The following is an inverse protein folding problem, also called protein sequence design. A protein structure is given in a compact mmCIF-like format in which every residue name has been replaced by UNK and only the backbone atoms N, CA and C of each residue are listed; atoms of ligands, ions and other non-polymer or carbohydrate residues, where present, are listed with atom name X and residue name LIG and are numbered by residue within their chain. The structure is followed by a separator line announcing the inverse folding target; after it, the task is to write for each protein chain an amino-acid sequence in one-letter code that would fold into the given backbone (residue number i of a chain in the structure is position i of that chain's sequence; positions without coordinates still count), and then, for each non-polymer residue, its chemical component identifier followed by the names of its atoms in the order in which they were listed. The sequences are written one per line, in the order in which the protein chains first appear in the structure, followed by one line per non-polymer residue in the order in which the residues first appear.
data_IF_003367993085
#
_entry.id   IF_003367993085
#
_cell.length_a   1.000
_cell.length_b   1.000
_cell.length_c   1.000
_cell.angle_alpha   90.00
_cell.angle_beta   90.00
_cell.angle_gamma   90.00
#
_symmetry.space_group_name_H-M   'P 1'
#
loop_
_entity.id
_entity.type
_entity.pdbx_description
1 polymer ?
#
# COMPACT_ATOMS: atom_id res chain seq x y z
N UNK A 1 -4.90 -11.72 10.68
CA UNK A 1 -4.27 -11.20 8.76
C UNK A 1 -4.89 -9.97 8.57
N UNK A 2 -4.06 -9.04 8.29
CA UNK A 2 -4.59 -7.59 7.33
C UNK A 2 -4.75 -7.85 5.99
N UNK A 3 -6.30 -7.51 5.55
CA UNK A 3 -6.68 -7.87 3.92
C UNK A 3 -6.69 -6.48 3.57
N UNK A 4 -6.52 -6.53 2.22
CA UNK A 4 -6.58 -5.74 1.49
C UNK A 4 -8.16 -4.91 1.43
N UNK A 5 -8.73 -3.82 1.13
CA UNK A 5 -10.30 -3.47 0.96
C UNK A 5 -10.86 -4.28 0.53
N UNK A 6 -10.52 -4.55 -0.57
CA UNK A 6 -10.94 -5.18 -2.35
C UNK A 6 -11.54 -7.01 -1.51
N UNK A 7 -10.01 -7.49 -0.83
CA UNK A 7 -10.22 -8.72 0.06
C UNK A 7 -10.78 -9.07 0.92
N UNK A 8 -11.19 -7.95 2.02
CA UNK A 8 -12.09 -7.47 2.69
C UNK A 8 -13.74 -7.62 2.64
N UNK A 9 -13.96 -7.05 1.44
CA UNK A 9 -15.42 -7.10 0.71
C UNK A 9 -15.57 -8.15 -0.17
N UNK A 10 -14.99 -8.88 0.01
CA UNK A 10 -15.01 -10.21 -0.73
C UNK A 10 -15.55 -11.29 0.61
N UNK A 11 -15.04 -10.76 1.79
CA UNK A 11 -15.43 -11.99 2.61
C UNK A 11 -16.57 -11.74 3.31
N UNK A 12 -17.41 -13.25 3.35
CA UNK A 12 -18.45 -13.50 3.70
C UNK A 12 -19.29 -14.52 4.71
N UNK A 13 -18.57 -13.51 6.25
CA UNK A 13 -19.06 -13.82 7.39
C UNK A 13 -20.24 -14.45 7.83
N UNK A 14 -21.60 -14.02 7.13
CA UNK A 14 -23.13 -14.36 6.61
C UNK A 14 -22.87 -15.98 6.55
N UNK A 15 -22.07 -16.71 5.41
CA UNK A 15 -21.88 -18.24 5.12
C UNK A 15 -21.12 -18.80 5.94
N UNK A 16 -20.22 -18.24 6.82
CA UNK A 16 -19.77 -19.08 7.88
C UNK A 16 -20.77 -19.30 9.14
N UNK A 17 -21.58 -18.35 9.31
CA UNK A 17 -22.64 -18.06 10.52
C UNK A 17 -23.57 -19.38 10.10
N UNK A 18 -24.24 -19.28 8.73
CA UNK A 18 -25.18 -20.37 8.15
C UNK A 18 -23.91 -21.79 8.38
N UNK A 19 -23.14 -21.86 7.43
CA UNK A 19 -22.51 -23.34 8.02
C UNK A 19 -22.34 -23.94 9.38
N UNK A 20 -21.87 -22.68 10.14
CA UNK A 20 -21.70 -23.17 11.53
C UNK A 20 -23.17 -23.97 12.12
N UNK A 21 -24.08 -23.13 12.33
CA UNK A 21 -25.24 -23.66 12.28
C UNK A 21 -25.82 -25.20 11.28
N UNK A 22 -25.20 -25.50 10.40
CA UNK A 22 -25.29 -26.80 9.62
C UNK A 22 -24.44 -28.03 10.40
N UNK A 23 -22.84 -27.44 11.22
CA UNK A 23 -22.18 -28.03 11.37
C UNK A 23 -22.87 -28.86 13.34
N UNK A 24 -23.18 -27.63 13.80
CA UNK A 24 -24.20 -28.27 15.15
C UNK A 24 -25.40 -29.47 14.95
N UNK A 25 -25.81 -29.19 13.64
CA UNK A 25 -27.62 -29.40 13.48
C UNK A 25 -26.76 -30.80 13.40
N UNK A 26 -25.91 -31.38 12.55
CA UNK A 26 -25.60 -32.58 11.71
C UNK A 26 -24.93 -33.34 13.49
N UNK A 27 -23.67 -32.78 14.05
CA UNK A 27 -23.72 -33.45 15.55
C UNK A 27 -24.88 -34.32 15.88
N UNK A 28 -25.47 -32.90 16.07
CA UNK A 28 -26.67 -33.24 17.19
C UNK A 28 -27.83 -34.21 16.52
N UNK A 29 -28.00 -34.69 15.01
CA UNK A 29 -28.52 -35.64 14.10
C UNK A 29 -27.24 -36.88 14.69
N UNK A 30 -26.67 -37.18 14.45
CA UNK A 30 -24.99 -38.49 14.63
C UNK A 30 -25.82 -38.88 16.11
N UNK A 31 -25.78 -37.66 17.38
CA UNK A 31 -26.10 -38.38 18.32
C UNK A 31 -27.32 -38.62 19.07
N UNK A 32 -27.96 -38.04 18.38
CA UNK A 32 -29.37 -38.97 18.20
C UNK A 32 -29.97 -39.54 17.23
N UNK A 33 -29.67 -40.37 16.61
CA UNK A 33 -29.45 -41.45 15.47
C UNK A 33 -28.78 -42.81 16.48
N UNK A 34 -27.58 -42.40 17.52
CA UNK A 34 -26.98 -43.40 18.19
C UNK A 34 -27.97 -43.42 19.54
N UNK A 35 -28.27 -42.75 19.97
CA UNK A 35 -28.80 -42.70 20.85
C UNK A 35 -30.23 -43.41 20.70
N UNK A 36 -30.64 -43.22 19.73
CA UNK A 36 -32.23 -44.06 19.08
C UNK A 36 -32.03 -45.70 19.08
N UNK A 37 -31.01 -46.12 19.03
CA UNK A 37 -30.40 -47.17 19.25
C UNK A 37 -30.43 -48.04 19.96
N UNK A 38 -29.34 -46.95 21.15
CA UNK A 38 -28.96 -47.13 22.48
C UNK A 38 -30.69 -47.77 23.44
N UNK A 39 -31.49 -46.36 23.33
CA UNK A 39 -33.07 -46.86 23.72
C UNK A 39 -33.94 -47.90 23.18
N UNK A 40 -33.54 -48.01 21.64
CA UNK A 40 -34.58 -49.34 20.82
C UNK A 40 -33.68 -50.67 22.06
N UNK A 41 -32.31 -50.79 21.80
CA UNK A 41 -31.96 -52.13 22.78
C UNK A 41 -32.63 -52.65 24.51
N UNK A 42 -32.20 -50.96 25.05
CA UNK A 42 -33.19 -51.09 26.36
C UNK A 42 -34.20 -51.66 26.87
N UNK A 43 -34.85 -50.69 25.85
CA UNK A 43 -36.81 -50.85 26.03
C UNK A 43 -37.60 -51.21 25.68
N UNK A 44 -37.46 -52.76 24.25
CA UNK A 44 -38.67 -52.89 23.19
C UNK A 44 -38.85 -54.27 24.45
N UNK A 45 -39.94 -54.29 24.50
CA UNK A 45 -40.97 -55.29 25.05
C UNK A 45 -40.15 -56.68 24.24
N UNK A 46 -40.29 -56.69 22.82
CA UNK A 46 -39.35 -57.93 21.56
C UNK A 46 -38.41 -58.47 22.31
N UNK A 47 -37.80 -57.68 22.72
CA UNK A 47 -36.40 -57.87 23.34
C UNK A 47 -36.18 -58.88 24.56
N UNK A 48 -37.27 -58.42 25.44
CA UNK A 48 -37.48 -59.61 26.39
C UNK A 48 -37.45 -60.96 25.74
N UNK A 49 -37.03 -61.07 25.20
CA UNK A 49 -37.07 -62.78 24.94
C UNK A 49 -35.82 -63.38 24.34
N UNK A 50 -34.95 -61.99 24.61
CA UNK A 50 -33.79 -61.89 24.15
C UNK A 50 -32.75 -61.52 25.39
N UNK A 51 -33.63 -61.67 26.29
CA UNK A 51 -33.19 -61.56 27.60
C UNK A 51 -32.02 -62.42 28.24
N UNK A 52 -30.99 -61.70 28.83
CA UNK A 52 -29.54 -62.85 28.97
C UNK A 52 -28.19 -62.07 28.69
N UNK A 53 -27.27 -62.54 29.18
CA UNK A 53 -26.07 -62.01 28.50
C UNK A 53 -25.97 -61.48 27.07
N UNK A 54 -26.17 -61.81 26.36
CA UNK A 54 -26.18 -61.30 24.78
C UNK A 54 -26.96 -60.07 24.96
N UNK A 55 -27.96 -59.78 25.42
CA UNK A 55 -28.76 -58.59 25.64
C UNK A 55 -27.77 -57.61 26.41
N UNK A 56 -27.31 -57.65 27.20
CA UNK A 56 -26.30 -57.34 28.46
C UNK A 56 -25.46 -56.38 27.27
N UNK A 57 -24.58 -57.86 26.97
CA UNK A 57 -23.46 -57.14 26.07
C UNK A 57 -23.65 -56.18 24.66
N UNK A 58 -24.89 -56.25 24.48
CA UNK A 58 -25.54 -55.36 23.59
C UNK A 58 -25.29 -53.84 23.74
N UNK A 59 -26.48 -53.67 24.83
CA UNK A 59 -26.81 -52.58 25.48
C UNK A 59 -25.66 -51.83 26.18
N UNK A 60 -24.13 -52.78 26.70
CA UNK A 60 -23.43 -52.36 26.78
C UNK A 60 -22.06 -51.76 25.55
N UNK A 61 -22.32 -52.54 24.66
CA UNK A 61 -21.86 -51.69 23.19
C UNK A 61 -22.50 -50.36 23.00
N UNK A 62 -23.92 -50.53 23.25
CA UNK A 62 -24.62 -49.20 22.42
C UNK A 62 -24.63 -48.13 23.11
N UNK A 63 -24.62 -48.24 24.48
CA UNK A 63 -24.24 -47.62 25.53
C UNK A 63 -23.10 -46.85 25.80
N UNK A 64 -21.67 -47.45 25.28
CA UNK A 64 -20.35 -46.99 24.43
C UNK A 64 -20.30 -46.07 23.47
N UNK A 65 -21.35 -46.66 22.81
CA UNK A 65 -21.62 -45.37 20.61
C UNK A 65 -21.91 -44.89 21.31
N UNK A 66 -22.99 -44.69 22.49
CA UNK A 66 -23.62 -43.26 22.73
C UNK A 66 -22.70 -42.43 23.41
N UNK A 67 -22.57 -42.70 24.02
CA UNK A 67 -20.88 -42.05 25.08
C UNK A 67 -20.12 -41.02 24.14
N UNK A 68 -19.95 -42.07 22.86
CA UNK A 68 -18.73 -41.78 21.76
C UNK A 68 -19.62 -40.50 21.47
N UNK A 69 -20.85 -41.10 20.61
CA UNK A 69 -21.75 -39.90 19.49
C UNK A 69 -21.38 -38.69 20.37
N UNK A 70 -21.76 -38.79 21.66
CA UNK A 70 -22.33 -37.44 22.38
C UNK A 70 -20.46 -36.82 22.71
N UNK A 71 -19.95 -37.30 22.59
CA UNK A 71 -18.06 -36.24 22.63
C UNK A 71 -18.48 -35.73 21.46
N UNK A 72 -18.72 -36.63 20.15
CA UNK A 72 -18.51 -36.18 19.13
C UNK A 72 -19.69 -34.78 18.81
N UNK A 73 -20.81 -34.77 19.41
CA UNK A 73 -22.18 -33.82 19.03
C UNK A 73 -21.43 -33.16 19.71
N UNK A 74 -20.70 -32.79 21.14
CA UNK A 74 -19.82 -31.62 21.58
C UNK A 74 -18.80 -30.91 20.95
N UNK A 75 -18.17 -31.39 20.25
CA UNK A 75 -17.22 -31.46 19.40
C UNK A 75 -17.85 -30.60 18.40
N UNK A 76 -18.52 -30.58 17.80
CA UNK A 76 -19.21 -30.52 16.79
C UNK A 76 -20.08 -29.22 17.41
N UNK A 77 -20.69 -28.78 18.42
CA UNK A 77 -20.99 -27.80 19.01
C UNK A 77 -20.33 -26.61 19.49
N UNK A 78 -19.15 -26.77 19.67
CA UNK A 78 -17.87 -26.26 20.35
C UNK A 78 -17.23 -25.92 18.93
N UNK A 79 -17.07 -26.28 17.96
CA UNK A 79 -16.56 -26.02 16.43
C UNK A 79 -18.20 -25.00 16.31
N UNK A 80 -18.89 -25.12 15.87
CA UNK A 80 -19.63 -24.69 15.63
C UNK A 80 -20.60 -23.72 16.66
N UNK A 81 -20.02 -23.23 17.41
CA UNK A 81 -20.35 -21.72 18.24
C UNK A 81 -18.89 -21.01 18.46
N UNK A 82 -18.20 -21.58 17.92
CA UNK A 82 -16.64 -20.61 17.90
C UNK A 82 -16.56 -20.07 16.29
N UNK A 83 -16.66 -20.83 15.34
CA UNK A 83 -17.41 -20.35 14.06
C UNK A 83 -18.50 -19.26 14.10
N UNK A 84 -19.54 -19.63 14.77
CA UNK A 84 -20.73 -18.68 14.86
C UNK A 84 -20.41 -17.75 15.53
N UNK A 85 -20.01 -17.39 16.70
CA UNK A 85 -19.88 -16.49 17.44
C UNK A 85 -18.32 -15.66 16.64
N UNK A 86 -17.41 -15.52 16.55
CA UNK A 86 -16.64 -15.29 15.57
C UNK A 86 -16.83 -14.66 14.21
N UNK A 87 -17.50 -15.38 13.35
CA UNK A 87 -18.24 -14.56 11.84
C UNK A 87 -19.01 -13.70 12.57
N UNK A 88 -20.11 -13.74 14.22
CA UNK A 88 -21.01 -12.39 13.78
C UNK A 88 -20.00 -11.18 14.75
N UNK A 89 -18.97 -11.44 15.59
CA UNK A 89 -18.01 -10.70 15.56
C UNK A 89 -17.09 -9.82 14.21
N UNK A 90 -16.51 -10.80 13.90
CA UNK A 90 -16.11 -10.44 12.21
C UNK A 90 -17.32 -9.63 10.89
N UNK A 91 -18.25 -9.66 11.08
CA UNK A 91 -19.14 -9.16 10.35
C UNK A 91 -19.65 -7.62 10.79
N UNK A 92 -19.80 -7.37 12.52
CA UNK A 92 -19.97 -6.66 12.85
C UNK A 92 -18.96 -5.20 12.74
N UNK A 93 -17.47 -5.85 12.91
CA UNK A 93 -16.16 -5.14 12.72
C UNK A 93 -15.93 -4.57 11.42
N UNK A 94 -16.26 -5.54 10.38
CA UNK A 94 -16.14 -5.74 9.01
C UNK A 94 -17.45 -4.37 8.50
N UNK A 95 -18.02 -4.60 8.78
CA UNK A 95 -19.22 -3.52 8.30
C UNK A 95 -18.94 -1.90 8.74
N UNK A 96 -18.15 -2.03 10.21
CA UNK A 96 -17.99 -0.53 10.61
C UNK A 96 -16.96 -0.03 9.65
N UNK A 97 -16.20 -0.60 9.52
CA UNK A 97 -15.28 -0.15 8.69
C UNK A 97 -15.05 0.20 7.34
N UNK A 98 -16.13 -0.67 7.14
CA UNK A 98 -16.61 -0.23 5.24
C UNK A 98 -17.28 0.60 5.32
N UNK A 99 -18.53 1.06 6.24
CA UNK A 99 -19.63 2.01 6.46
C UNK A 99 -18.57 3.16 6.61
N UNK A 100 -17.54 2.79 7.57
CA UNK A 100 -16.54 4.28 7.35
C UNK A 100 -15.72 4.54 6.42
N UNK A 101 -15.13 3.18 5.46
CA UNK A 101 -14.18 4.17 3.98
C UNK A 101 -15.23 4.62 3.11
N UNK A 102 -16.53 4.11 2.98
CA UNK A 102 -17.50 4.57 2.29
C UNK A 102 -18.24 6.18 2.41
N UNK A 103 -18.17 6.22 3.49
CA UNK A 103 -18.41 7.28 4.15
C UNK A 103 -17.44 8.42 4.00
N UNK A 104 -16.15 7.96 3.99
CA UNK A 104 -14.98 8.90 3.63
C UNK A 104 -15.02 9.62 1.89
N UNK A 105 -15.20 8.05 1.14
CA UNK A 105 -15.15 7.97 -0.40
C UNK A 105 -16.48 8.94 -0.81
N UNK A 106 -17.46 9.13 -0.29
CA UNK A 106 -18.50 10.01 -0.33
C UNK A 106 -18.19 11.91 -0.19
N UNK A 107 -16.99 12.17 0.72
CA UNK A 107 -16.55 13.68 0.84
C UNK A 107 -15.51 13.75 0.08
N UNK A 108 -14.63 14.57 0.66
CA UNK A 108 -13.34 14.93 0.10
C UNK A 108 -11.83 14.46 0.00
N UNK A 109 -11.90 12.99 0.80
CA UNK A 109 -10.92 11.87 1.10
C UNK A 109 -10.97 10.88 0.07
N UNK A 110 -10.54 10.33 0.26
CA UNK A 110 -10.94 8.47 -0.29
C UNK A 110 -10.04 7.65 0.28
N UNK A 111 -10.29 6.06 0.39
CA UNK A 111 -9.84 5.19 1.01
C UNK A 111 -9.11 4.14 0.11
N UNK A 112 -7.78 4.39 0.08
CA UNK A 112 -7.20 3.38 -1.05
C UNK A 112 -7.59 1.31 -0.56
N UNK A 113 -6.72 0.85 -1.15
CA UNK A 113 -7.03 -0.98 -1.58
C UNK A 113 -6.39 -0.87 0.02
N UNK A 114 -5.04 -0.67 0.18
CA UNK A 114 -4.21 -0.44 1.40
C UNK A 114 -4.39 0.36 3.05
N UNK A 115 -5.92 0.82 2.95
CA UNK A 115 -6.29 1.24 3.81
C UNK A 115 -5.50 2.85 4.52
N UNK A 116 -5.12 3.06 3.07
CA UNK A 116 -4.52 4.65 3.40
C UNK A 116 -5.71 5.85 2.52
N UNK A 117 -5.51 6.73 3.90
CA UNK A 117 -6.45 7.87 3.82
C UNK A 117 -5.89 9.17 2.74
N UNK A 118 -6.35 9.08 1.51
CA UNK A 118 -5.94 10.21 0.70
C UNK A 118 -6.99 11.27 0.56
N UNK A 119 -6.06 12.11 0.17
CA UNK A 119 -7.42 14.15 -0.27
C UNK A 119 -7.19 13.94 -1.73
N UNK A 120 -8.52 13.92 -1.95
CA UNK A 120 -9.00 13.93 -3.70
C UNK A 120 -8.55 14.74 -4.42
N UNK A 121 -8.12 14.81 -5.50
CA UNK A 121 -7.34 15.68 -6.53
C UNK A 121 -8.46 17.14 -6.68
N UNK A 122 -8.24 18.13 -5.90
CA UNK A 122 -9.10 18.89 -5.95
C UNK A 122 -8.26 20.56 -6.30
N UNK A 123 -8.68 21.63 -6.48
CA UNK A 123 -8.01 23.08 -6.46
C UNK A 123 -8.43 23.75 -5.33
N UNK A 124 -7.84 23.62 -4.25
CA UNK A 124 -7.96 24.53 -2.82
C UNK A 124 -6.90 25.60 -2.09
N UNK A 125 -7.13 26.43 -1.97
CA UNK A 125 -6.09 27.17 -1.04
C UNK A 125 -5.12 26.20 -0.36
N UNK A 126 -4.43 27.27 0.42
CA UNK A 126 -3.07 26.54 1.26
C UNK A 126 -3.70 25.99 2.34
N UNK A 127 -4.61 27.25 2.84
CA UNK A 127 -5.23 26.87 4.47
C UNK A 127 -6.18 25.73 4.38
N UNK A 128 -7.17 25.27 3.02
CA UNK A 128 -7.74 24.69 3.31
C UNK A 128 -7.08 23.06 2.59
N UNK A 129 -6.52 23.05 2.36
CA UNK A 129 -5.19 22.05 2.04
C UNK A 129 -4.82 21.68 3.37
N UNK A 130 -4.33 22.74 4.27
CA UNK A 130 -3.56 22.19 5.88
C UNK A 130 -4.83 21.61 6.32
N UNK A 131 -6.03 21.90 6.39
CA UNK A 131 -7.70 22.06 7.44
C UNK A 131 -7.67 20.17 6.83
N UNK A 132 -7.90 19.95 5.53
CA UNK A 132 -7.57 18.34 4.68
C UNK A 132 -6.83 17.62 4.78
N UNK A 133 -5.41 18.03 4.93
CA UNK A 133 -4.30 17.04 5.60
C UNK A 133 -4.78 16.41 7.20
N UNK A 134 -4.86 17.92 7.61
CA UNK A 134 -5.05 17.51 9.52
C UNK A 134 -6.70 16.85 9.33
N UNK A 135 -7.55 16.84 8.58
CA UNK A 135 -8.38 15.98 8.51
C UNK A 135 -8.15 14.69 8.57
N UNK A 136 -7.51 14.13 7.18
CA UNK A 136 -7.09 12.85 6.25
C UNK A 136 -6.05 12.15 7.69
N UNK A 137 -5.04 13.06 8.29
CA UNK A 137 -4.50 12.37 9.79
C UNK A 137 -5.30 11.44 10.58
N UNK A 138 -6.07 12.65 11.14
CA UNK A 138 -6.84 12.09 12.02
C UNK A 138 -8.41 10.80 11.82
N UNK A 139 -8.57 11.21 10.57
CA UNK A 139 -10.06 10.19 9.81
C UNK A 139 -8.57 8.95 9.55
N UNK A 140 -7.74 8.58 9.23
CA UNK A 140 -6.28 7.58 9.44
C UNK A 140 -6.34 6.73 10.63
N UNK A 141 -6.06 7.48 11.62
CA UNK A 141 -6.28 7.20 12.97
C UNK A 141 -7.46 6.18 13.43
N UNK A 142 -8.59 6.78 13.25
CA UNK A 142 -9.73 6.15 13.33
C UNK A 142 -10.03 5.19 12.11
N UNK A 143 -9.87 5.26 10.85
CA UNK A 143 -9.60 4.21 10.35
C UNK A 143 -9.08 2.79 10.96
N UNK A 144 -7.44 3.30 11.08
CA UNK A 144 -6.82 2.22 11.59
C UNK A 144 -6.83 1.49 13.24
N UNK A 145 -7.74 2.09 14.01
CA UNK A 145 -8.36 1.46 14.65
C UNK A 145 -9.34 0.03 14.16
N UNK A 146 -10.18 0.74 13.44
CA UNK A 146 -11.35 -0.04 12.70
C UNK A 146 -10.28 -1.03 12.45
N UNK A 147 -9.47 -1.13 11.64
CA UNK A 147 -8.88 -2.13 10.89
C UNK A 147 -8.15 -3.10 12.25
N UNK A 148 -7.81 -2.63 13.22
CA UNK A 148 -6.99 -3.35 13.76
C UNK A 148 -8.22 -4.24 14.63
N UNK A 149 -9.22 -3.51 14.36
CA UNK A 149 -10.22 -4.69 15.32
C UNK A 149 -10.81 -5.59 14.63
N UNK A 150 -10.56 -5.58 13.20
CA UNK A 150 -11.22 -6.42 12.01
C UNK A 150 -10.12 -7.49 12.05
N UNK A 151 -8.98 -7.23 12.27
CA UNK A 151 -7.83 -7.98 12.87
C UNK A 151 -7.86 -8.93 14.01
N UNK A 152 -8.27 -8.52 15.18
CA UNK A 152 -8.19 -9.10 15.95
C UNK A 152 -9.61 -10.29 16.44
N UNK A 153 -11.09 -9.56 15.65
CA UNK A 153 -11.95 -10.28 15.35
C UNK A 153 -11.58 -11.94 14.65
N UNK A 154 -10.85 -11.28 13.56
CA UNK A 154 -10.38 -12.80 12.59
C UNK A 154 -9.39 -13.58 13.38
N UNK A 155 -8.40 -13.11 14.14
CA UNK A 155 -7.27 -13.90 15.32
C UNK A 155 -8.14 -14.31 16.06
N UNK A 156 -9.50 -13.95 16.90
CA UNK A 156 -9.70 -14.40 18.31
C UNK A 156 -10.87 -15.56 17.56
N UNK A 157 -11.76 -15.51 15.85
CA UNK A 157 -12.12 -16.57 15.76
C UNK A 157 -11.12 -17.36 15.20
N UNK A 158 -10.19 -17.19 14.97
CA UNK A 158 -9.28 -18.66 14.55
C UNK A 158 -8.85 -19.27 15.82
N UNK A 159 -8.12 -18.68 16.82
CA UNK A 159 -7.81 -19.34 17.98
C UNK A 159 -9.07 -20.35 18.64
N UNK A 160 -10.38 -19.13 19.06
CA UNK A 160 -11.61 -20.10 19.24
C UNK A 160 -12.07 -21.39 18.75
N UNK A 161 -11.68 -21.21 17.38
CA UNK A 161 -11.74 -22.91 16.35
C UNK A 161 -10.72 -24.02 16.94
N UNK A 162 -9.49 -23.36 16.77
CA UNK A 162 -8.04 -24.07 17.19
C UNK A 162 -8.56 -24.84 18.71
N UNK A 163 -9.06 -23.68 19.73
CA UNK A 163 -8.75 -24.19 21.25
C UNK A 163 -10.11 -25.11 21.21
N UNK A 164 -11.44 -24.85 20.50
CA UNK A 164 -12.27 -26.08 20.41
C UNK A 164 -11.86 -27.15 20.10
N UNK A 165 -11.17 -27.06 18.89
CA UNK A 165 -10.49 -28.58 18.52
C UNK A 165 -9.59 -29.73 19.46
N UNK A 166 -8.75 -28.75 20.13
CA UNK A 166 -7.56 -29.24 21.18
C UNK A 166 -8.18 -29.99 22.22
N UNK A 167 -9.50 -29.75 22.71
CA UNK A 167 -10.02 -30.67 23.55
C UNK A 167 -10.57 -31.75 23.10
N UNK A 168 -10.62 -32.37 22.07
CA UNK A 168 -10.86 -33.41 21.16
C UNK A 168 -9.44 -34.16 20.72
N UNK A 169 -8.43 -33.48 20.63
CA UNK A 169 -6.90 -34.01 20.32
C UNK A 169 -6.99 -33.35 18.85
N UNK A 170 -7.18 -32.48 18.58
CA UNK A 170 -6.40 -31.56 17.59
C UNK A 170 -5.59 -30.94 17.86
N UNK A 171 -4.57 -31.17 16.55
CA UNK A 171 -2.54 -30.49 17.19
C UNK A 171 -2.89 -29.48 15.72
N UNK A 172 -2.46 -27.91 16.16
CA UNK A 172 -2.08 -26.91 15.38
C UNK A 172 -0.79 -27.72 14.47
N UNK A 173 -0.81 -27.37 13.08
CA UNK A 173 0.31 -27.68 12.59
C UNK A 173 1.11 -26.74 13.38
N UNK A 174 2.53 -26.89 13.50
CA UNK A 174 3.69 -25.87 14.39
C UNK A 174 4.21 -25.21 12.67
N UNK A 175 5.32 -24.33 12.99
CA UNK A 175 6.27 -23.50 12.20
C UNK A 175 6.64 -24.86 11.09
N UNK A 176 6.73 -24.60 9.99
CA UNK A 176 6.87 -25.20 9.38
C UNK A 176 9.28 -25.66 9.40
N UNK A 177 9.29 -27.35 9.75
CA UNK A 177 10.86 -27.56 10.52
C UNK A 177 11.48 -27.90 9.06
N UNK A 178 10.67 -28.04 7.65
CA UNK A 178 11.55 -28.82 6.69
C UNK A 178 11.04 -28.30 5.70
N UNK A 179 11.83 -28.01 3.54
CA UNK A 179 11.22 -28.27 2.86
C UNK A 179 10.23 -28.59 2.43
N UNK A 180 9.45 -30.06 2.73
CA UNK A 180 8.45 -30.29 2.52
C UNK A 180 7.17 -29.79 3.59
N UNK A 181 7.31 -29.65 5.07
CA UNK A 181 6.41 -28.73 5.05
C UNK A 181 6.36 -27.29 4.70
N UNK A 182 7.13 -26.40 3.91
CA UNK A 182 7.20 -25.59 3.13
C UNK A 182 6.44 -25.61 2.04
N UNK A 183 6.19 -26.72 1.02
CA UNK A 183 5.60 -27.23 0.29
C UNK A 183 4.02 -27.26 0.06
N UNK A 184 3.61 -27.68 1.75
CA UNK A 184 2.53 -27.63 1.83
C UNK A 184 2.02 -25.84 2.67
N UNK A 185 0.59 -25.89 1.82
CA UNK A 185 0.11 -24.36 1.48
C UNK A 185 -0.51 -24.36 2.69
N UNK A 186 -0.94 -24.76 3.94
CA UNK A 186 -1.33 -25.04 5.11
C UNK A 186 -0.71 -24.91 6.38
N UNK A 187 0.68 -24.80 5.90
CA UNK A 187 1.65 -24.98 7.15
C UNK A 187 1.58 -23.77 8.39
N UNK A 188 1.37 -22.67 7.92
CA UNK A 188 1.45 -21.30 8.14
C UNK A 188 0.14 -20.01 8.03
N UNK A 189 0.31 -19.54 9.43
CA UNK A 189 -1.02 -18.08 9.36
C UNK A 189 -0.62 -17.24 7.56
N UNK A 190 -2.16 -16.64 7.58
CA UNK A 190 -1.55 -15.96 6.02
C UNK A 190 -0.99 -14.97 6.86
N UNK A 191 0.09 -13.88 6.13
CA UNK A 191 0.49 -13.04 6.08
C UNK A 191 -0.17 -11.76 5.51
N UNK A 192 0.27 -10.58 6.38
CA UNK A 192 -0.60 -9.64 6.20
C UNK A 192 -0.50 -8.92 4.43
N UNK A 193 -1.59 -8.58 4.23
CA UNK A 193 -1.77 -7.81 2.57
C UNK A 193 -0.72 -6.18 2.35
N UNK A 194 -1.35 -5.60 3.88
CA UNK A 194 -1.12 -4.10 4.16
C UNK A 194 -0.11 -3.76 4.99
N UNK A 195 -0.24 -2.95 4.97
CA UNK A 195 0.75 -2.30 5.97
C UNK A 195 0.49 -2.16 7.29
N UNK A 196 1.15 -2.70 8.11
CA UNK A 196 0.18 -2.85 9.56
C UNK A 196 0.02 -2.07 10.51
N UNK A 197 -0.50 -0.62 11.24
CA UNK A 197 -0.86 0.56 11.77
C UNK A 197 -0.15 -0.36 13.12
N UNK A 198 -0.28 -1.30 13.58
CA UNK A 198 0.20 -0.98 15.29
C UNK A 198 2.29 -1.20 14.93
N UNK A 199 2.43 -1.19 13.92
CA UNK A 199 3.68 -1.48 13.49
C UNK A 199 4.47 0.06 12.98
N UNK A 200 5.75 0.29 13.57
CA UNK A 200 6.59 1.26 13.53
C UNK A 200 6.52 1.64 11.71
N UNK A 201 6.84 0.30 11.07
CA UNK A 201 7.16 0.48 9.30
C UNK A 201 5.88 0.18 9.07
N UNK A 202 4.74 -0.40 9.02
CA UNK A 202 3.30 -0.02 8.44
C UNK A 202 2.81 1.06 8.93
N UNK A 203 3.13 2.18 9.61
CA UNK A 203 2.90 3.01 9.89
C UNK A 203 3.59 5.03 8.99
N UNK A 204 4.75 4.24 9.24
CA UNK A 204 5.62 4.86 7.70
C UNK A 204 5.19 4.34 6.56
N UNK A 205 4.88 3.29 6.26
CA UNK A 205 4.19 2.92 4.92
C UNK A 205 3.02 3.48 4.62
N UNK A 206 2.19 3.76 5.19
CA UNK A 206 0.93 4.56 5.26
C UNK A 206 1.10 6.05 4.72
N UNK A 207 2.16 6.71 5.62
CA UNK A 207 2.48 7.55 5.48
C UNK A 207 3.37 7.79 4.09
N UNK A 208 4.11 6.93 3.34
CA UNK A 208 5.05 7.23 2.68
C UNK A 208 3.52 6.51 1.55
N UNK A 209 3.10 5.99 1.32
CA UNK A 209 1.74 6.03 0.46
C UNK A 209 0.90 7.66 -0.13
N UNK A 210 0.93 7.99 0.88
CA UNK A 210 0.28 9.31 1.21
C UNK A 210 0.59 10.19 1.06
N UNK A 211 2.14 10.35 0.89
CA UNK A 211 2.88 11.13 0.41
C UNK A 211 3.26 11.64 -0.68
N UNK A 212 3.59 10.03 -1.62
CA UNK A 212 3.63 10.09 -3.27
C UNK A 212 2.53 10.42 -3.83
N UNK A 213 1.34 10.16 -2.96
CA UNK A 213 -0.06 10.96 -3.87
C UNK A 213 -0.46 12.22 -3.46
N UNK A 214 0.15 13.23 -2.60
CA UNK A 214 0.01 14.58 -2.26
C UNK A 214 1.04 15.28 -3.14
N UNK A 215 2.59 14.84 -3.21
CA UNK A 215 3.53 14.64 -4.19
C UNK A 215 2.85 14.91 -6.12
N UNK A 216 1.74 14.30 -6.44
CA UNK A 216 1.60 14.13 -7.55
C UNK A 216 0.26 14.48 -7.53
N UNK A 217 -0.86 15.23 -7.21
CA UNK A 217 -1.85 15.81 -6.90
C UNK A 217 -1.52 17.34 -7.15
N UNK A 218 -2.09 17.63 -7.98
CA UNK A 218 -2.27 19.45 -8.17
C UNK A 218 -3.15 20.15 -7.43
N UNK A 219 -2.61 20.70 -6.18
CA UNK A 219 -3.46 21.89 -5.46
C UNK A 219 -3.98 23.34 -6.41
N UNK A 220 -2.98 23.66 -6.86
CA UNK A 220 -3.04 24.96 -7.45
C UNK A 220 -1.90 25.18 -8.66
N UNK A 221 -2.71 26.43 -9.68
CA UNK A 221 -1.71 26.51 -10.86
C UNK A 221 -1.76 27.86 -11.02
N UNK A 222 -1.14 28.54 -10.99
CA UNK A 222 -0.65 30.13 -11.52
C UNK A 222 0.13 30.40 -13.13
N UNK A 223 -0.67 31.26 -13.70
CA UNK A 223 0.21 31.72 -14.73
C UNK A 223 0.58 33.33 -14.37
N UNK A 224 1.86 33.25 -14.57
CA UNK A 224 2.72 34.98 -14.71
C UNK A 224 3.92 34.96 -15.70
N UNK A 225 4.24 36.20 -15.46
CA UNK A 225 5.12 36.91 -16.36
C UNK A 225 6.05 37.07 -15.65
N UNK A 226 7.76 36.64 -15.90
CA UNK A 226 8.45 37.07 -14.78
C UNK A 226 9.36 38.93 -15.34
N UNK A 227 9.81 39.39 -14.64
CA UNK A 227 10.50 40.43 -15.24
C UNK A 227 10.93 40.84 -16.11
N UNK A 228 11.55 39.60 -16.44
CA UNK A 228 12.44 39.62 -18.63
C UNK A 228 10.72 38.94 -19.65
N UNK A 229 9.60 39.58 -19.22
CA UNK A 229 8.34 39.58 -19.93
C UNK A 229 8.26 37.44 -20.29
N UNK A 230 9.09 36.88 -19.67
CA UNK A 230 9.07 35.22 -19.54
C UNK A 230 7.56 34.74 -19.32
N UNK A 231 7.14 33.98 -19.81
CA UNK A 231 5.41 33.07 -19.29
C UNK A 231 6.06 32.21 -18.64
N UNK A 232 5.74 32.16 -17.41
CA UNK A 232 5.85 30.91 -16.04
C UNK A 232 4.16 30.50 -15.66
N UNK A 233 4.38 28.99 -16.04
CA UNK A 233 2.90 28.53 -15.49
C UNK A 233 3.73 27.53 -13.98
N UNK A 234 3.40 28.39 -13.01
CA UNK A 234 3.75 27.46 -11.55
C UNK A 234 2.42 26.49 -11.18
N UNK A 235 2.66 25.02 -11.09
CA UNK A 235 2.27 24.25 -10.58
C UNK A 235 2.89 24.36 -8.91
N UNK A 236 1.24 24.24 -8.08
CA UNK A 236 1.90 23.81 -6.40
C UNK A 236 0.82 22.40 -6.49
N UNK A 237 1.64 21.47 -5.77
CA UNK A 237 1.09 20.65 -4.93
C UNK A 237 0.63 20.55 -4.15
N UNK A 238 -0.25 18.99 -3.25
CA UNK A 238 -0.91 19.01 -2.19
C UNK A 238 0.24 18.98 -1.32
N UNK A 239 1.56 18.29 -1.38
CA UNK A 239 2.61 18.51 -0.17
C UNK A 239 3.22 19.65 -0.04
N UNK A 240 2.83 20.91 -0.93
CA UNK A 240 3.71 21.91 -1.01
C UNK A 240 4.39 22.33 -2.11
N UNK A 241 5.02 20.91 -2.43
CA UNK A 241 5.83 21.11 -3.71
C UNK A 241 5.69 21.80 -4.85
N UNK A 242 6.56 22.11 -5.49
CA UNK A 242 5.92 23.34 -6.55
C UNK A 242 6.90 23.31 -8.08
N UNK A 243 6.20 23.32 -8.81
CA UNK A 243 7.37 22.85 -10.61
C UNK A 243 7.06 24.73 -10.95
N UNK A 244 7.64 24.99 -11.77
CA UNK A 244 7.68 26.32 -12.27
C UNK A 244 8.25 25.68 -13.37
N UNK A 245 7.19 26.03 -14.83
CA UNK A 245 7.48 26.25 -16.25
C UNK A 245 7.52 27.34 -16.93
N UNK A 246 8.92 27.26 -17.32
CA UNK A 246 8.90 28.94 -17.83
C UNK A 246 9.50 28.70 -19.27
N UNK A 247 8.85 29.30 -20.44
CA UNK A 247 9.44 29.55 -21.39
C UNK A 247 10.49 30.58 -21.44
N UNK A 248 11.42 30.12 -21.87
CA UNK A 248 12.87 30.39 -21.77
C UNK A 248 12.89 32.41 -23.11
N UNK A 249 13.09 33.03 -22.97
CA UNK A 249 13.40 34.27 -24.19
C UNK A 249 14.88 34.00 -25.41
N UNK A 250 13.57 33.74 -26.44
CA UNK A 250 14.77 33.47 -27.34
C UNK A 250 15.76 34.92 -27.91
N UNK A 251 15.99 35.97 -26.91
CA UNK A 251 16.93 36.94 -27.97
C UNK A 251 17.89 36.80 -26.66
N UNK A 252 17.16 36.14 -25.38
CA UNK A 252 18.79 35.61 -24.41
C UNK A 252 19.41 34.50 -24.82
N UNK A 253 18.55 33.38 -25.41
CA UNK A 253 19.78 31.75 -26.16
C UNK A 253 19.26 31.70 -27.28
N UNK A 254 19.45 32.77 -28.28
CA UNK A 254 20.25 33.00 -29.55
C UNK A 254 19.92 31.93 -30.66
N UNK A 255 21.02 30.91 -30.49
CA UNK A 255 21.01 29.51 -30.87
C UNK A 255 20.55 28.46 -30.21
N UNK A 256 19.33 28.52 -29.49
CA UNK A 256 18.16 27.66 -28.74
C UNK A 256 16.90 27.97 -29.21
N UNK A 257 16.35 27.40 -30.00
CA UNK A 257 14.61 27.39 -29.94
C UNK A 257 14.14 26.45 -29.59
N UNK A 258 12.75 26.97 -29.33
CA UNK A 258 11.48 26.20 -28.36
C UNK A 258 12.62 26.01 -27.02
N UNK A 259 12.64 26.56 -26.63
CA UNK A 259 13.33 26.41 -25.20
C UNK A 259 12.76 26.36 -24.15
N UNK A 260 12.22 25.60 -23.76
CA UNK A 260 11.48 25.42 -22.46
C UNK A 260 12.16 24.94 -21.30
N UNK A 261 11.93 25.14 -19.79
CA UNK A 261 12.56 24.96 -18.91
C UNK A 261 11.14 24.72 -17.70
N UNK A 262 11.99 23.50 -16.78
CA UNK A 262 10.88 23.04 -15.55
C UNK A 262 11.93 22.48 -14.35
N UNK A 263 11.36 24.15 -13.81
CA UNK A 263 12.08 23.85 -12.10
C UNK A 263 11.53 22.87 -10.92
N UNK A 264 11.48 22.15 -10.52
CA UNK A 264 11.00 21.48 -9.50
C UNK A 264 11.57 21.96 -8.24
N UNK A 265 11.01 22.24 -7.26
CA UNK A 265 11.25 22.65 -5.97
C UNK A 265 10.38 21.45 -4.33
N UNK A 266 10.56 21.38 -3.65
CA UNK A 266 10.62 20.92 -2.35
C UNK A 266 9.43 21.69 -1.40
N UNK A 267 8.59 21.34 -0.74
CA UNK A 267 7.87 21.50 0.25
C UNK A 267 8.54 23.09 1.42
N UNK A 268 10.26 22.81 1.17
CA UNK A 268 10.75 23.69 1.73
C UNK A 268 10.80 25.44 0.80
N UNK A 269 11.07 25.20 -0.29
CA UNK A 269 11.56 25.84 -1.30
C UNK A 269 12.67 25.36 -2.17
N UNK A 270 13.43 24.34 -1.41
CA UNK A 270 14.59 24.14 -1.63
C UNK A 270 14.49 23.46 -3.60
N UNK A 271 15.61 23.94 -4.04
CA UNK A 271 15.79 23.08 -5.47
C UNK A 271 15.98 21.42 -5.77
N UNK A 272 14.91 20.71 -6.34
CA UNK A 272 15.38 19.35 -6.40
C UNK A 272 15.98 19.33 -7.70
N UNK A 273 15.68 20.06 -8.97
CA UNK A 273 16.09 19.51 -9.87
C UNK A 273 15.06 20.21 -11.51
N UNK A 274 15.92 20.47 -12.33
CA UNK A 274 15.86 21.10 -14.01
C UNK A 274 16.10 20.18 -14.65
N UNK A 275 14.59 20.27 -15.50
CA UNK A 275 14.32 19.75 -16.98
C UNK A 275 14.00 21.28 -18.22
N UNK A 276 15.10 21.03 -18.86
CA UNK A 276 15.68 21.44 -19.62
C UNK A 276 15.27 21.11 -21.05
N UNK A 277 14.61 21.72 -21.94
CA UNK A 277 14.26 20.48 -23.43
C UNK A 277 14.11 22.10 -24.74
N UNK A 278 15.03 21.88 -25.64
CA UNK A 278 15.58 22.80 -26.94
C UNK A 278 15.59 22.53 -28.07
N UNK A 279 15.66 23.34 -29.23
CA UNK A 279 16.08 22.67 -30.23
C UNK A 279 17.73 23.44 -30.28
N UNK A 280 18.69 23.57 -30.99
CA UNK A 280 20.23 23.92 -31.00
C UNK A 280 20.00 24.23 -32.83
N UNK A 281 20.32 25.20 -33.13
CA UNK A 281 20.55 25.90 -34.43
C UNK A 281 21.99 25.91 -34.97
N UNK A 282 23.36 25.70 -34.29
CA UNK A 282 24.13 25.35 -34.72
C UNK A 282 24.38 24.03 -34.46
N UNK A 283 24.23 22.89 -34.36
CA UNK A 283 23.94 21.87 -34.63
C UNK A 283 22.75 20.80 -35.57
N UNK A 284 21.75 21.51 -35.48
CA UNK A 284 20.23 20.99 -35.74
C UNK A 284 19.90 19.47 -34.94
N UNK A 285 20.23 19.68 -34.11
CA UNK A 285 20.23 18.55 -32.38
C UNK A 285 18.95 18.78 -32.05
N UNK A 286 17.99 17.84 -31.47
CA UNK A 286 17.57 18.28 -30.28
C UNK A 286 18.08 17.69 -28.64
N UNK A 287 18.13 18.56 -27.51
CA UNK A 287 18.51 18.43 -26.52
C UNK A 287 16.91 17.97 -25.70
N UNK A 288 16.94 17.19 -24.71
CA UNK A 288 16.29 17.33 -22.95
C UNK A 288 17.58 17.00 -21.78
N UNK A 289 17.65 17.43 -21.01
CA UNK A 289 18.90 17.66 -19.74
C UNK A 289 17.73 17.56 -18.55
N UNK A 290 18.16 16.61 -17.81
CA UNK A 290 17.30 16.64 -16.77
C UNK A 290 18.46 16.91 -15.51
N UNK A 291 18.71 17.96 -14.95
CA UNK A 291 19.95 18.27 -13.89
C UNK A 291 19.74 18.16 -12.46
N UNK A 292 20.06 17.70 -11.67
CA UNK A 292 19.50 17.27 -10.55
C UNK A 292 20.44 18.70 -9.15
N UNK A 293 19.61 18.96 -8.01
CA UNK A 293 20.25 19.80 -7.13
C UNK A 293 21.63 19.40 -6.80
N UNK A 294 22.13 18.08 -6.68
CA UNK A 294 23.63 17.28 -6.14
C UNK A 294 24.37 17.37 -7.02
N UNK A 295 24.16 18.24 -8.62
CA UNK A 295 24.98 18.45 -9.70
C UNK A 295 25.42 17.04 -10.58
N UNK A 296 24.24 16.02 -10.61
CA UNK A 296 24.14 15.33 -11.41
C UNK A 296 22.82 15.40 -12.84
N UNK A 297 23.47 15.04 -13.95
CA UNK A 297 22.66 15.53 -15.08
C UNK A 297 22.70 14.33 -15.76
N UNK A 298 21.35 13.93 -16.47
CA UNK A 298 20.81 13.15 -17.48
C UNK A 298 20.67 13.93 -18.69
N UNK A 299 21.64 14.27 -20.02
CA UNK A 299 21.44 14.34 -21.06
C UNK A 299 20.82 13.77 -21.78
N UNK A 300 19.52 13.72 -22.66
CA UNK A 300 19.25 13.09 -23.87
C UNK A 300 19.38 13.79 -24.84
N UNK A 301 20.19 13.75 -26.22
CA UNK A 301 20.05 14.23 -27.53
C UNK A 301 20.06 13.10 -28.83
N UNK A 302 18.77 14.01 -29.40
CA UNK A 302 18.23 13.43 -30.72
C UNK A 302 19.34 14.24 -32.10
N UNK A 303 20.44 13.88 -33.00
CA UNK A 303 20.82 14.24 -34.25
C UNK A 303 19.68 14.26 -35.53
N UNK A 304 20.20 15.01 -36.20
CA UNK A 304 19.45 14.86 -37.61
C UNK A 304 19.02 13.42 -38.33
N UNK A 305 19.49 12.80 -37.74
CA UNK A 305 19.44 11.78 -38.56
C UNK A 305 18.34 10.64 -37.65
N UNK A 306 17.80 11.29 -36.60
CA UNK A 306 16.90 10.68 -35.87
C UNK A 306 17.42 9.82 -34.58
N UNK A 307 18.64 9.67 -34.70
CA UNK A 307 19.57 8.86 -33.73
C UNK A 307 19.89 9.64 -32.35
N UNK A 308 19.12 8.80 -31.29
CA UNK A 308 19.65 8.88 -30.02
C UNK A 308 20.45 8.90 -29.09
N UNK A 309 21.13 9.63 -28.46
CA UNK A 309 22.20 9.64 -27.44
C UNK A 309 21.44 9.49 -26.26
N UNK A 310 21.63 9.08 -24.99
CA UNK A 310 21.50 8.93 -23.29
C UNK A 310 23.13 9.66 -22.75
N UNK A 311 23.13 10.35 -21.71
CA UNK A 311 24.21 9.77 -21.17
C UNK A 311 23.80 10.70 -19.63
N UNK A 312 24.13 9.46 -18.92
CA UNK A 312 24.07 10.02 -17.46
C UNK A 312 25.54 10.91 -16.83
N UNK A 313 25.83 12.05 -16.28
CA UNK A 313 26.70 12.25 -15.55
C UNK A 313 26.39 12.26 -14.22
N UNK A 314 27.06 11.82 -13.22
CA UNK A 314 27.55 11.76 -12.09
C UNK A 314 28.11 13.33 -10.88
N UNK A 315 27.32 12.97 -9.75
CA UNK A 315 27.79 14.74 -8.84
C UNK A 315 29.36 14.47 -8.78
N UNK A 316 30.23 13.43 -9.25
CA UNK A 316 31.60 13.55 -9.35
C UNK A 316 32.07 13.73 -10.11
N UNK A 317 31.34 13.82 -11.56
CA UNK A 317 31.75 14.36 -12.76
C UNK A 317 31.87 13.27 -13.91
N UNK A 318 31.77 11.96 -13.78
CA UNK A 318 31.96 10.53 -14.05
C UNK A 318 30.96 10.81 -15.23
N UNK A 319 31.44 10.73 -16.75
CA UNK A 319 30.14 10.27 -17.67
C UNK A 319 29.94 8.71 -18.08
N UNK A 320 28.71 8.29 -17.96
CA UNK A 320 28.52 7.05 -18.40
C UNK A 320 27.46 6.90 -19.80
N UNK A 321 27.65 6.43 -20.60
CA UNK A 321 27.01 5.75 -21.66
C UNK A 321 25.47 5.44 -21.25
N UNK A 322 23.91 5.61 -21.36
CA UNK A 322 22.85 4.95 -20.94
C UNK A 322 22.33 4.39 -22.16
N UNK A 323 21.77 3.11 -22.17
CA UNK A 323 21.21 2.26 -22.65
C UNK A 323 19.83 3.22 -23.12
N UNK A 324 19.57 3.25 -24.65
CA UNK A 324 18.39 3.84 -25.46
C UNK A 324 17.31 3.39 -25.40
N UNK A 325 17.35 2.17 -24.90
CA UNK A 325 15.88 1.47 -24.34
C UNK A 325 15.15 2.25 -22.95
N UNK A 326 16.15 2.89 -22.13
CA UNK A 326 15.76 3.12 -21.11
C UNK A 326 14.71 4.55 -22.16
N UNK A 327 14.76 5.43 -22.96
CA UNK A 327 13.63 6.51 -23.57
C UNK A 327 12.64 6.13 -23.68
N UNK A 328 11.85 4.97 -24.46
CA UNK A 328 11.11 4.21 -24.65
C UNK A 328 10.35 3.85 -23.22
N UNK A 329 11.07 3.29 -22.47
CA UNK A 329 10.28 2.93 -20.96
C UNK A 329 10.17 4.27 -19.95
N UNK A 330 11.34 5.58 -20.27
CA UNK A 330 10.74 7.05 -19.76
C UNK A 330 9.36 7.30 -20.34
N UNK A 331 9.41 7.28 -21.74
CA UNK A 331 8.16 7.54 -22.86
C UNK A 331 6.66 6.65 -22.34
N UNK A 332 6.64 5.38 -21.53
CA UNK A 332 5.97 4.44 -21.34
C UNK A 332 5.42 4.44 -19.71
N UNK A 333 6.53 4.51 -19.02
CA UNK A 333 6.20 4.81 -17.40
C UNK A 333 4.72 6.63 -17.09
N UNK A 334 5.42 7.31 -18.10
CA UNK A 334 5.10 8.86 -18.27
C UNK A 334 3.90 8.24 -18.47
N UNK A 335 2.99 8.60 -18.18
CA UNK A 335 1.20 8.50 -18.69
C UNK A 335 1.46 10.39 -19.13
N UNK A 336 1.79 10.92 -20.48
CA UNK A 336 2.65 12.00 -20.97
C UNK A 336 1.86 13.09 -20.17
N UNK A 337 0.57 12.89 -19.94
CA UNK A 337 -0.16 13.84 -18.91
C UNK A 337 0.73 14.51 -17.67
N UNK A 338 1.02 13.33 -16.94
CA UNK A 338 1.83 13.54 -15.33
C UNK A 338 2.71 13.80 -15.17
N UNK A 339 3.89 13.48 -16.12
CA UNK A 339 5.54 14.02 -16.32
C UNK A 339 5.85 15.44 -16.90
N UNK A 340 4.57 15.75 -17.89
CA UNK A 340 5.36 17.04 -18.27
C UNK A 340 5.65 17.01 -19.47
N UNK A 341 6.45 15.83 -19.62
CA UNK A 341 6.72 15.51 -21.12
C UNK A 341 6.25 15.03 -22.05
N UNK A 342 6.73 15.26 -23.50
CA UNK A 342 5.89 14.84 -24.56
C UNK A 342 6.95 13.50 -25.60
N UNK A 343 6.17 12.32 -25.77
CA UNK A 343 6.63 11.79 -27.27
C UNK A 343 7.37 12.43 -28.17
N UNK A 344 8.25 13.48 -28.12
CA UNK A 344 8.51 14.20 -29.35
C UNK A 344 9.42 13.20 -30.55
N UNK A 345 8.63 13.13 -31.50
CA UNK A 345 8.45 12.11 -32.75
C UNK A 345 9.67 13.06 -34.01
N UNK A 346 10.67 12.99 -34.35
CA UNK A 346 11.05 13.60 -35.18
C UNK A 346 12.25 12.78 -36.37
N UNK A 347 12.16 12.59 -37.46
CA UNK A 347 12.79 11.85 -38.13
C UNK A 347 12.94 10.63 -38.42
N UNK A 348 11.62 9.75 -37.54
CA UNK A 348 12.53 8.04 -37.32
C UNK A 348 12.99 7.86 -35.86
N UNK A 349 12.90 9.35 -35.00
CA UNK A 349 13.73 8.62 -33.78
C UNK A 349 12.12 9.38 -32.83
N UNK A 350 12.35 8.79 -31.54
CA UNK A 350 11.23 9.26 -30.08
C UNK A 350 12.47 10.10 -29.36
N UNK A 351 12.02 10.83 -28.53
CA UNK A 351 12.94 12.00 -27.43
C UNK A 351 11.90 12.23 -26.48
N UNK A 352 11.71 12.21 -25.31
CA UNK A 352 10.93 13.14 -24.31
C UNK A 352 11.04 14.54 -24.56
N UNK A 353 10.37 15.47 -24.69
CA UNK A 353 10.47 16.27 -24.43
C UNK A 353 9.79 17.21 -23.20
N UNK A 354 10.14 18.59 -23.18
CA UNK A 354 9.06 19.29 -22.84
C UNK A 354 8.90 20.56 -23.92
N UNK A 355 7.28 20.72 -24.05
CA UNK A 355 7.11 21.61 -25.15
C UNK A 355 6.08 22.39 -24.91
N UNK A 356 5.81 23.39 -25.74
CA UNK A 356 4.52 24.18 -25.50
C UNK A 356 3.36 23.67 -25.30
N UNK A 357 3.31 22.55 -25.64
CA UNK A 357 1.86 21.24 -25.21
C UNK A 357 1.87 20.64 -24.07
N UNK A 358 3.05 20.71 -23.64
CA UNK A 358 3.40 19.38 -22.70
C UNK A 358 3.10 20.96 -21.55
N UNK A 359 3.82 22.18 -21.35
CA UNK A 359 3.79 23.50 -20.66
C UNK A 359 2.22 23.92 -20.53
N UNK A 360 1.43 23.90 -21.92
CA UNK A 360 -0.20 24.12 -21.94
C UNK A 360 -0.87 22.71 -20.94
N UNK A 361 -0.56 21.66 -21.06
CA UNK A 361 -1.07 20.52 -20.33
C UNK A 361 -1.20 20.55 -18.82
N UNK A 362 0.64 21.34 -17.89
CA UNK A 362 0.48 21.44 -16.64
C UNK A 362 -0.21 21.69 -16.24
N UNK A 363 -0.75 20.65 -15.19
CA UNK A 363 -1.73 21.21 -14.32
C UNK A 363 -3.64 21.36 -15.21
N UNK A 364 -3.12 20.91 -15.84
CA UNK A 364 -4.67 20.68 -16.75
C UNK A 364 -5.42 19.43 -16.05
N UNK A 365 -4.63 18.34 -16.18
CA UNK A 365 -4.90 16.98 -14.90
C UNK A 365 -4.67 17.78 -13.17
N UNK A 366 -5.19 17.25 -12.68
CA UNK A 366 -5.33 17.37 -11.32
C UNK A 366 -4.25 16.24 -10.66
N UNK A 367 -3.33 15.74 -11.97
CA UNK A 367 -2.36 14.76 -11.51
C UNK A 367 -1.26 15.47 -12.30
N UNK A 368 0.16 15.42 -11.67
CA UNK A 368 1.22 16.34 -11.82
C UNK A 368 2.28 16.13 -11.09
N UNK A 369 3.35 14.73 -11.80
CA UNK A 369 4.76 14.16 -10.65
C UNK A 369 5.53 15.10 -11.18
N UNK A 370 5.71 15.68 -12.44
CA UNK A 370 6.89 16.53 -12.98
C UNK A 370 8.07 15.63 -13.05
N UNK A 371 8.68 16.10 -14.27
CA UNK A 371 9.59 15.50 -15.26
C UNK A 371 11.00 15.16 -14.40
N UNK A 372 11.54 15.86 -13.28
CA UNK A 372 12.29 14.92 -12.72
C UNK A 372 12.40 14.17 -11.75
N UNK A 373 11.24 14.08 -11.02
CA UNK A 373 11.04 12.46 -10.08
C UNK A 373 10.69 11.54 -10.86
N UNK A 374 9.94 11.47 -11.72
CA UNK A 374 9.63 10.60 -12.98
C UNK A 374 10.45 10.19 -13.92
N UNK A 375 11.77 11.28 -14.03
CA UNK A 375 12.66 10.26 -14.27
C UNK A 375 13.72 9.73 -13.33
N UNK A 376 13.96 9.98 -12.42
CA UNK A 376 14.53 9.96 -11.17
C UNK A 376 14.17 8.49 -10.80
N UNK A 377 12.65 8.14 -10.86
CA UNK A 377 12.54 6.91 -10.40
C UNK A 377 12.87 6.17 -11.52
N UNK A 378 12.41 6.31 -12.92
CA UNK A 378 12.54 5.55 -13.91
C UNK A 378 14.40 4.99 -13.96
N UNK A 379 15.23 6.00 -13.64
CA UNK A 379 16.76 5.61 -13.82
C UNK A 379 16.73 4.95 -12.56
N UNK A 380 16.26 4.78 -11.37
CA UNK A 380 16.29 4.06 -10.42
C UNK A 380 15.84 2.63 -10.10
N UNK A 381 14.36 2.72 -10.73
CA UNK A 381 14.14 1.37 -11.39
C UNK A 381 14.80 0.32 -12.62
N UNK A 382 15.34 0.88 -13.06
CA UNK A 382 16.28 0.51 -14.33
C UNK A 382 18.23 0.06 -13.78
N UNK A 383 18.21 0.94 -13.21
CA UNK A 383 20.07 0.88 -13.20
C UNK A 383 20.06 0.21 -11.35
N UNK A 384 19.35 0.50 -10.62
CA UNK A 384 19.64 -0.02 -9.48
C UNK A 384 19.02 -1.68 -8.99
N UNK A 385 18.02 -2.20 -9.51
CA UNK A 385 17.15 -3.53 -9.42
C UNK A 385 17.61 -4.26 -9.99
N UNK A 386 18.13 -5.40 -9.05
CA UNK A 386 17.91 -7.27 -9.40
C UNK A 386 16.28 -7.95 -9.51
N UNK A 387 15.38 -7.56 -9.04
CA UNK A 387 14.32 -7.60 -8.86
C UNK A 387 13.03 -6.47 -8.79
N UNK A 388 11.77 -7.03 -8.90
CA UNK A 388 10.59 -6.09 -8.96
C UNK A 388 10.27 -5.25 -7.53
N UNK A 389 10.51 -6.19 -6.27
CA UNK A 389 10.97 -6.08 -4.63
C UNK A 389 11.82 -4.72 -4.79
N UNK A 390 12.93 -5.22 -5.13
CA UNK A 390 14.13 -3.84 -4.88
C UNK A 390 13.87 -2.15 -5.46
N UNK A 391 12.92 -2.59 -7.09
CA UNK A 391 12.37 -0.92 -7.20
C UNK A 391 11.84 -0.62 -6.16
N UNK A 392 10.41 -1.46 -5.88
CA UNK A 392 9.50 -0.50 -4.91
C UNK A 392 10.63 0.17 -3.89
N UNK A 393 11.28 -0.86 -3.22
CA UNK A 393 11.73 -0.39 -2.08
C UNK A 393 12.24 1.21 -2.22
N UNK A 394 13.18 1.07 -3.50
CA UNK A 394 13.73 2.39 -3.78
C UNK A 394 12.75 3.44 -3.93
N UNK A 395 11.77 3.06 -4.89
CA UNK A 395 10.64 4.32 -4.79
C UNK A 395 10.56 4.96 -3.64
N UNK A 396 9.86 3.68 -2.69
CA UNK A 396 9.38 4.26 -1.36
C UNK A 396 10.56 5.07 -0.32
N UNK A 397 11.73 4.33 -0.93
CA UNK A 397 13.00 5.28 -0.21
C UNK A 397 13.45 6.69 -0.52
N UNK A 398 13.11 6.78 -2.30
CA UNK A 398 12.63 7.95 -2.56
C UNK A 398 11.93 9.28 -2.18
N UNK A 399 10.57 8.61 -1.98
CA UNK A 399 9.33 9.54 -1.60
C UNK A 399 9.77 9.22 0.01
N UNK A 400 10.50 8.53 0.73
CA UNK A 400 11.27 9.02 1.91
C UNK A 400 12.19 9.39 2.37
N UNK A 401 12.95 9.78 1.57
CA UNK A 401 14.61 10.12 1.51
C UNK A 401 14.57 11.62 0.34
N UNK A 402 14.17 11.33 -0.64
CA UNK A 402 14.42 12.22 -1.75
C UNK A 402 13.31 13.96 -1.40
N UNK A 403 14.55 14.66 -1.66
CA UNK A 403 13.37 16.13 -1.96
C UNK A 403 12.86 16.80 -0.81
N UNK A 404 13.60 16.76 0.55
CA UNK A 404 13.13 17.66 1.57
C UNK A 404 12.37 17.40 2.74
N UNK A 405 13.29 16.50 3.55
CA UNK A 405 12.73 16.12 4.79
C UNK A 405 11.30 16.20 5.42
N UNK A 406 11.22 14.95 5.04
CA UNK A 406 9.04 14.16 5.57
C UNK A 406 9.90 13.19 6.23
N UNK A 407 11.06 12.81 6.53
CA UNK A 407 11.40 11.21 7.53
C UNK A 407 11.13 11.36 8.78
N UNK A 408 11.99 12.80 9.18
CA UNK A 408 12.39 12.45 10.36
C UNK A 408 12.00 13.35 11.71
N UNK A 409 10.82 14.56 11.51
CA UNK A 409 10.05 14.94 12.73
C UNK A 409 8.39 14.79 12.89
N UNK A 410 8.14 14.31 11.55
CA UNK A 410 6.59 14.10 11.60
C UNK A 410 5.84 12.44 11.94
N UNK A 411 7.46 11.77 11.72
CA UNK A 411 7.35 10.40 12.35
C UNK A 411 7.25 10.30 13.92
N UNK A 412 8.24 10.98 14.46
CA UNK A 412 8.75 11.60 16.11
C UNK A 412 7.27 12.06 16.51
N UNK A 413 6.31 12.85 15.67
CA UNK A 413 5.11 13.43 15.96
C UNK A 413 3.77 13.09 16.10
N UNK A 414 4.16 11.67 14.89
CA UNK A 414 3.11 10.56 15.14
C UNK A 414 2.80 9.51 16.06
N UNK A 415 4.59 8.83 15.92
CA UNK A 415 4.72 8.10 17.34
C UNK A 415 4.39 9.11 18.56
N UNK A 416 4.07 10.24 18.97
CA UNK A 416 4.02 10.82 20.23
C UNK A 416 2.59 11.01 20.04
N UNK A 417 1.48 11.02 19.26
CA UNK A 417 -0.07 11.28 19.03
C UNK A 417 -0.58 10.14 19.19
N UNK A 418 -0.38 8.50 18.88
CA UNK A 418 -0.80 7.65 19.09
C UNK A 418 -0.64 6.75 20.43
N UNK A 419 -0.52 8.12 21.40
CA UNK A 419 -0.45 7.66 22.72
C UNK A 419 -1.34 8.05 23.59
N UNK A 420 -2.60 9.30 22.99
CA UNK A 420 -3.09 9.90 23.52
C UNK A 420 -2.97 9.97 24.93
N UNK A 421 -4.27 10.81 25.85
CA UNK A 421 -4.07 11.19 27.26
C UNK A 421 -4.39 10.39 28.28
N UNK A 422 -4.14 8.80 27.95
CA UNK A 422 -4.20 7.42 28.81
C UNK A 422 -3.58 6.55 28.85
N UNK A 423 -2.58 6.83 28.46
CA UNK A 423 -1.65 6.25 27.93
C UNK A 423 -0.18 6.15 29.65
N UNK A 424 -0.27 5.90 30.48
CA UNK A 424 0.55 6.11 31.94
C UNK A 424 0.69 4.66 32.28
N UNK A 425 0.33 3.72 31.76
CA UNK A 425 0.32 2.48 32.55
C UNK A 425 1.07 1.35 31.58
N UNK A 426 1.53 1.32 30.31
CA UNK A 426 1.93 0.25 29.43
C UNK A 426 3.16 0.47 29.07
N UNK A 427 3.69 1.71 29.24
CA UNK A 427 4.86 2.27 29.00
C UNK A 427 6.40 1.50 29.44
N UNK A 428 7.17 0.24 28.73
CA UNK A 428 8.71 0.76 28.66
C UNK A 428 9.07 0.86 27.48
N UNK A 429 8.69 0.33 26.54
CA UNK A 429 9.52 0.02 25.13
C UNK A 429 9.05 1.29 23.87
N UNK A 430 8.26 2.13 24.12
CA UNK A 430 7.66 3.11 22.94
C UNK A 430 8.51 4.28 22.88
N UNK A 431 8.66 4.29 24.33
CA UNK A 431 9.64 6.16 24.36
C UNK A 431 11.19 5.91 23.92
N UNK A 432 11.62 5.01 23.08
CA UNK A 432 12.70 5.02 22.97
C UNK A 432 12.87 5.03 21.53
N UNK A 433 11.76 4.73 20.72
CA UNK A 433 11.97 4.79 18.99
C UNK A 433 12.41 6.15 18.57
N UNK A 434 11.51 7.36 19.51
CA UNK A 434 11.72 8.69 18.79
C UNK A 434 13.12 9.18 18.89
N UNK A 435 14.16 8.15 19.72
CA UNK A 435 15.63 8.80 19.65
C UNK A 435 16.28 8.02 18.99
N UNK A 436 15.71 6.51 18.21
CA UNK A 436 16.48 5.64 17.49
C UNK A 436 16.31 6.54 15.76
N UNK A 437 14.79 6.09 15.41
CA UNK A 437 14.97 7.28 14.30
C UNK A 437 15.44 8.79 13.80
N UNK A 438 15.44 9.44 14.73
CA UNK A 438 16.50 10.25 14.21
C UNK A 438 17.82 10.42 14.56
N UNK A 439 18.19 9.33 14.47
CA UNK A 439 20.12 9.06 13.63
C UNK A 439 20.04 7.93 12.57
N UNK A 440 18.27 7.31 12.16
CA UNK A 440 18.40 6.69 10.80
C UNK A 440 18.31 7.69 9.94
N UNK A 441 19.62 7.55 8.57
CA UNK A 441 19.42 8.79 7.42
C UNK A 441 17.98 8.12 6.66
N UNK A 442 18.00 8.80 5.92
CA UNK A 442 16.29 8.56 5.03
C UNK A 442 16.48 7.42 4.06
N UNK A 443 17.50 7.00 3.80
CA UNK A 443 17.95 5.55 2.88
C UNK A 443 17.65 4.41 3.45
N UNK A 444 18.56 4.56 4.88
CA UNK A 444 17.81 2.89 5.88
C UNK A 444 16.28 3.04 5.80
N UNK A 445 15.58 3.72 6.05
CA UNK A 445 14.44 3.92 6.74
C UNK A 445 13.32 3.76 5.54
N UNK A 446 13.54 4.08 4.24
CA UNK A 446 13.60 3.96 2.72
C UNK A 446 13.60 2.15 2.59
N UNK A 447 14.79 1.92 3.04
CA UNK A 447 14.94 0.29 2.69
C UNK A 447 13.96 -0.71 3.63
N UNK A 448 13.62 -0.14 5.06
CA UNK A 448 12.56 -0.64 5.83
C UNK A 448 11.27 -0.77 5.53
N UNK A 449 11.05 0.35 4.87
CA UNK A 449 9.63 0.41 4.43
C UNK A 449 9.14 0.05 3.63
N UNK A 450 9.97 -0.08 2.24
CA UNK A 450 10.36 -0.74 1.25
C UNK A 450 10.33 -2.36 1.28
N UNK A 451 10.79 -2.98 2.37
CA UNK A 451 10.89 -4.44 2.22
C UNK A 451 9.21 -4.77 2.59
N UNK A 452 8.45 -3.97 3.78
CA UNK A 452 7.07 -4.34 4.08
C UNK A 452 5.82 -4.30 3.12
N UNK A 453 6.50 -2.82 2.68
CA UNK A 453 5.03 -1.85 1.33
C UNK A 453 5.28 -2.56 0.19
N UNK A 454 6.06 -2.88 -0.38
CA UNK A 454 6.76 -4.14 -1.52
C UNK A 454 6.31 -5.10 -1.40
N UNK A 455 5.03 -6.35 -1.68
CA UNK A 455 5.42 -8.09 -2.38
C UNK A 455 6.20 -7.94 -3.20
N UNK A 456 7.08 -9.06 -2.97
CA UNK A 456 7.93 -9.86 -3.90
C UNK A 456 8.18 -9.71 -5.52
#
# INVERSE_FOLDING_TARGET
MLPTRSTLESWRPDLLRAASASVGAAGDAVRAAVSSVDDACGRLPEARAWAGTAQNAAEEMFGRADVVAEQFSNYADAVATAIGDGAALLDSVRGELLAKANELDAGPLNVTDSWVVQIDSRYVSEEEMAELQTLALREQEALNAMLIAVTEADDAMADAVLNAGKGFGFVEPGPPTDVGDMMLATASRPVDRVPDPRTIVGALGQAAIRSVDQQQNVREVIESTNEYGEEMTTVTKQDGSKAVATRMDPFEWPSKLNFYQIEEFDKSGDFVGRTSSWHDMGNDCDYTSFAYADGSNLSISMDPTGHVTVGFTSADGRHSAVPVELIDDISLVTTSHMSGLEKHIARGGSMPMVTAESVDRIGKTMKFGGPVVTVATTIFDMVMADSRHDRCVALVAGAAGGLGGWGGAEAGAAAGAATGPFAPLLVPPFAIGGAFFAGLGGRELGKLVGDVVCPY
#
